data_IF_986061567585
#
_entry.id   IF_986061567585
#
_cell.length_a   1.000
_cell.length_b   1.000
_cell.length_c   1.000
_cell.angle_alpha   90.00
_cell.angle_beta   90.00
_cell.angle_gamma   90.00
#
_symmetry.space_group_name_H-M   'P 1'
#
loop_
_entity.id
_entity.type
_entity.pdbx_description
1 polymer ?
#
# COMPACT_ATOMS: atom_id res chain seq x y z
N UNK A 1 14.62 2.33 -3.21
CA UNK A 1 13.75 2.98 -3.84
C UNK A 1 14.29 4.01 -4.85
N UNK A 2 13.92 3.14 -6.10
CA UNK A 2 14.13 3.84 -7.87
C UNK A 2 13.79 5.27 -7.76
N UNK A 3 13.80 6.07 -8.06
CA UNK A 3 13.31 7.54 -8.70
C UNK A 3 11.85 7.07 -9.02
N UNK A 4 11.72 6.21 -9.66
CA UNK A 4 10.14 6.01 -10.38
C UNK A 4 9.41 4.90 -9.69
N UNK A 5 10.02 4.32 -8.74
CA UNK A 5 8.94 3.61 -7.34
C UNK A 5 8.47 4.94 -6.93
N UNK A 6 9.32 5.56 -5.92
CA UNK A 6 9.45 6.83 -5.44
C UNK A 6 8.46 7.73 -5.94
N UNK A 7 8.35 8.18 -7.31
CA UNK A 7 7.00 9.25 -7.80
C UNK A 7 5.81 8.24 -7.90
N UNK A 8 5.96 7.12 -8.35
CA UNK A 8 4.56 6.01 -8.52
C UNK A 8 4.09 6.14 -6.93
N UNK A 9 4.74 5.98 -5.71
CA UNK A 9 4.04 5.73 -4.54
C UNK A 9 3.42 7.16 -4.28
N UNK A 10 4.52 7.97 -4.14
CA UNK A 10 4.45 9.66 -3.76
C UNK A 10 2.10 10.15 -4.83
N UNK A 11 2.41 9.44 -6.19
CA UNK A 11 1.55 9.52 -6.65
C UNK A 11 0.19 8.95 -5.98
N UNK A 12 0.37 7.51 -5.76
CA UNK A 12 -0.45 6.65 -5.34
C UNK A 12 -1.05 7.25 -4.00
N UNK A 13 -0.23 8.09 -2.57
CA UNK A 13 -0.43 8.35 -1.65
C UNK A 13 -1.42 10.08 -2.00
N UNK A 14 -0.85 10.70 -2.58
CA UNK A 14 -1.86 12.00 -3.11
C UNK A 14 -3.14 11.20 -3.65
N UNK A 15 -3.21 10.04 -4.27
CA UNK A 15 -4.78 9.78 -4.57
C UNK A 15 -5.50 9.15 -3.82
N UNK A 16 -4.85 8.58 -2.52
CA UNK A 16 -5.14 8.37 -1.49
C UNK A 16 -6.02 9.94 -0.67
N UNK A 17 -5.04 10.67 -0.40
CA UNK A 17 -5.67 11.56 0.07
C UNK A 17 -6.66 12.43 -0.09
N UNK A 18 -6.89 12.03 -1.92
CA UNK A 18 -8.14 12.79 -3.01
C UNK A 18 -9.40 11.60 -2.80
N UNK A 19 -9.27 10.52 -1.92
CA UNK A 19 -10.07 9.85 -1.63
C UNK A 19 -10.48 9.10 -2.84
N UNK A 20 -9.06 9.17 -3.71
CA UNK A 20 -9.29 8.08 -5.55
C UNK A 20 -8.57 6.79 -4.96
N UNK A 21 -9.24 5.64 -4.05
CA UNK A 21 -8.41 4.59 -3.74
C UNK A 21 -7.99 3.50 -4.87
N UNK A 22 -8.91 3.01 -5.70
CA UNK A 22 -9.44 2.49 -7.22
C UNK A 22 -8.00 3.20 -7.64
N UNK A 23 -8.13 4.28 -8.19
CA UNK A 23 -6.86 4.95 -9.04
C UNK A 23 -5.51 4.80 -8.13
N UNK A 24 -5.10 5.15 -6.99
CA UNK A 24 -4.05 4.89 -6.01
C UNK A 24 -3.59 3.51 -6.37
N UNK A 25 -4.27 2.06 -6.08
CA UNK A 25 -4.57 1.12 -6.79
C UNK A 25 -3.22 0.80 -7.64
N UNK A 26 -3.48 1.30 -8.65
CA UNK A 26 -2.35 0.92 -10.08
C UNK A 26 -1.49 1.50 -10.11
N UNK A 27 -0.87 2.88 -9.49
CA UNK A 27 -0.01 3.38 -9.10
C UNK A 27 0.88 2.64 -8.44
N UNK A 28 0.42 1.77 -7.04
CA UNK A 28 0.93 1.38 -6.33
C UNK A 28 1.50 -0.17 -6.64
N UNK A 29 0.75 -0.75 -7.12
CA UNK A 29 0.78 -1.99 -7.75
C UNK A 29 2.08 -2.13 -9.01
N UNK A 30 2.29 -0.89 -9.36
CA UNK A 30 3.32 -0.70 -10.04
C UNK A 30 4.94 -0.35 -9.58
N UNK A 31 4.68 0.28 -8.52
CA UNK A 31 5.56 0.64 -6.99
C UNK A 31 5.68 -0.47 -6.61
N UNK A 32 5.22 -1.61 -6.45
CA UNK A 32 5.20 -2.72 -5.78
C UNK A 32 6.53 -3.49 -6.45
N UNK A 33 5.55 -3.68 -8.06
CA UNK A 33 6.60 -4.27 -8.98
C UNK A 33 8.15 -4.07 -9.32
N UNK A 34 8.59 -2.60 -8.59
CA UNK A 34 9.64 -2.36 -8.71
C UNK A 34 10.43 -2.68 -7.33
N UNK A 35 9.60 -2.37 -6.42
CA UNK A 35 10.25 -2.30 -4.93
C UNK A 35 9.39 -3.28 -4.22
N UNK A 36 9.70 -4.93 -4.49
CA UNK A 36 8.72 -5.92 -3.70
C UNK A 36 8.74 -5.55 -2.42
N UNK A 37 10.45 -5.64 -2.13
CA UNK A 37 10.56 -5.55 -0.54
C UNK A 37 10.30 -4.37 0.42
N UNK A 38 9.76 -3.34 -0.52
CA UNK A 38 9.42 -2.26 0.68
C UNK A 38 7.65 -2.34 1.27
N UNK A 39 7.33 -2.21 2.66
CA UNK A 39 6.67 -1.83 3.21
C UNK A 39 5.67 -1.21 3.42
N UNK A 40 6.26 0.18 3.16
CA UNK A 40 5.46 1.43 3.11
C UNK A 40 4.66 1.05 1.74
N UNK A 41 5.20 0.69 1.05
CA UNK A 41 4.13 0.53 -0.71
C UNK A 41 3.10 -0.35 -0.56
N UNK A 42 3.37 -1.50 0.15
CA UNK A 42 2.72 -2.32 0.69
C UNK A 42 1.31 -2.06 1.38
N UNK A 43 1.54 -1.26 2.65
CA UNK A 43 0.90 -0.45 3.40
C UNK A 43 0.10 0.28 2.77
N UNK A 44 0.75 1.38 1.72
CA UNK A 44 -0.53 2.18 1.28
C UNK A 44 -1.44 1.44 -0.22
N UNK A 45 -0.66 0.42 -0.38
CA UNK A 45 -1.84 -0.37 -1.42
C UNK A 45 -3.08 -1.10 -0.39
N UNK A 46 -2.53 -2.33 0.90
CA UNK A 46 -3.86 -2.06 1.74
C UNK A 46 -4.35 -1.90 1.72
N UNK A 47 -4.05 0.20 2.23
CA UNK A 47 -5.07 0.96 2.80
C UNK A 47 -5.97 1.28 1.65
N UNK A 48 -5.31 1.47 0.12
CA UNK A 48 -6.20 1.17 -1.09
C UNK A 48 -7.23 0.08 -1.07
N UNK A 49 -7.15 -0.97 -1.58
CA UNK A 49 -7.61 -2.11 -1.40
C UNK A 49 -9.02 -1.69 -0.18
N UNK A 50 -8.40 -2.07 0.99
CA UNK A 50 -9.62 -1.28 2.22
C UNK A 50 -10.38 -0.78 2.19
N UNK A 51 -10.09 0.56 1.28
CA UNK A 51 -10.82 1.73 0.72
C UNK A 51 -12.22 1.40 -0.10
N UNK A 52 -11.26 0.54 -1.26
CA UNK A 52 -11.95 0.09 -1.71
C UNK A 52 -13.21 -1.08 -1.56
N UNK A 53 -12.95 -1.55 -0.30
CA UNK A 53 -13.70 -2.80 0.21
C UNK A 53 -13.56 -4.17 -0.41
N UNK A 54 -12.34 -4.52 -0.61
CA UNK A 54 -11.53 -5.34 -1.09
C UNK A 54 -10.65 -5.83 0.02
N UNK A 55 -11.49 -6.38 1.18
CA UNK A 55 -10.93 -6.68 2.28
C UNK A 55 -9.78 -7.74 2.39
N UNK A 56 -9.60 -9.18 1.84
CA UNK A 56 -8.83 -10.30 1.56
C UNK A 56 -7.36 -9.70 1.13
N UNK A 57 -7.27 -9.14 -0.27
CA UNK A 57 -6.44 -8.26 -0.76
C UNK A 57 -5.76 -7.64 0.05
N UNK A 58 -6.85 -6.25 1.09
CA UNK A 58 -6.51 -5.41 2.19
C UNK A 58 -5.19 -6.35 3.07
N UNK A 59 -5.92 -7.48 3.53
CA UNK A 59 -5.19 -8.57 4.88
C UNK A 59 -3.87 -8.82 4.32
N UNK A 60 -3.88 -9.39 2.70
CA UNK A 60 -3.01 -10.20 2.50
C UNK A 60 -1.60 -8.87 2.06
N UNK A 61 -1.90 -7.54 2.13
CA UNK A 61 -0.99 -6.70 1.93
C UNK A 61 -0.57 -5.66 3.31
N UNK A 62 -1.34 -6.38 4.04
CA UNK A 62 -1.06 -5.65 5.67
C UNK A 62 0.15 -6.52 6.16
N UNK A 63 -0.76 -8.23 6.03
CA UNK A 63 0.72 -9.03 6.69
C UNK A 63 1.81 -9.31 5.85
N UNK A 64 2.03 -8.75 4.94
CA UNK A 64 3.41 -8.61 3.96
C UNK A 64 4.15 -7.28 4.15
N UNK A 65 3.68 -6.16 4.55
CA UNK A 65 3.97 -5.26 5.12
C UNK A 65 4.54 -5.18 6.34
N UNK A 66 3.75 -6.04 7.28
CA UNK A 66 4.55 -6.81 8.75
C UNK A 66 5.64 -7.69 8.45
N UNK A 67 5.69 -8.67 7.72
CA UNK A 67 6.53 -9.26 7.17
C UNK A 67 7.83 -8.83 6.80
N UNK A 68 8.10 -7.18 6.49
CA UNK A 68 8.83 -6.93 6.00
C UNK A 68 9.63 -6.39 6.74
N UNK A 69 8.55 -5.03 7.31
CA UNK A 69 8.70 -4.19 8.35
C UNK A 69 7.78 -4.41 9.57
N UNK A 70 8.08 -5.24 10.21
CA UNK A 70 7.35 -5.31 11.71
C UNK A 70 7.25 -4.05 12.57
N UNK A 71 7.79 -2.96 12.58
CA UNK A 71 7.67 -2.06 13.04
C UNK A 71 6.57 -0.95 12.50
N UNK A 72 5.50 -1.50 11.75
CA UNK A 72 4.69 -0.92 10.88
C UNK A 72 4.04 -0.51 11.47
N UNK A 73 3.62 0.40 12.64
CA UNK A 73 2.03 0.16 13.53
C UNK A 73 0.67 0.22 12.85
N UNK A 74 0.84 0.81 11.34
CA UNK A 74 -0.39 1.23 10.34
C UNK A 74 -1.02 -0.03 10.05
N UNK A 75 0.01 -1.17 10.10
CA UNK A 75 -0.18 -2.22 9.32
C UNK A 75 -0.52 -3.16 10.28
N UNK A 76 -0.35 -3.02 11.34
CA UNK A 76 -1.17 -3.75 12.77
C UNK A 76 -2.38 -3.20 12.86
N UNK A 77 -2.65 -1.83 12.98
CA UNK A 77 -4.07 -1.14 13.07
C UNK A 77 -4.85 -1.98 11.50
N UNK A 78 -4.07 -1.95 10.46
CA UNK A 78 -5.10 -2.38 9.56
C UNK A 78 -5.87 -3.74 9.52
N UNK A 79 -4.61 -4.48 10.40
CA UNK A 79 -5.50 -5.78 10.29
C UNK A 79 -6.18 -6.06 11.47
N UNK A 80 -6.47 -4.86 12.58
CA UNK A 80 -7.57 -4.84 13.50
C UNK A 80 -8.61 -4.38 13.13
N UNK A 81 -9.16 -3.60 12.13
CA UNK A 81 -10.39 -3.61 11.80
C UNK A 81 -11.13 -4.38 10.91
#
# INVERSE_FOLDING_TARGET
MSELAYSLYQKGLKLLKLNRPGQAILFLEEAKNLEPGKGSIREALARSYYNCRRFDLAREHFEKAIEIDPTNDYAYFGLGL
#
